data_IF_281875069724
#
_entry.id   IF_281875069724
#
_cell.length_a   1.000
_cell.length_b   1.000
_cell.length_c   1.000
_cell.angle_alpha   90.00
_cell.angle_beta   90.00
_cell.angle_gamma   90.00
#
_symmetry.space_group_name_H-M   'P 1'
#
loop_
_entity.id
_entity.type
_entity.pdbx_description
1 polymer ?
#
# COMPACT_ATOMS: atom_id res chain seq x y z
N UNK A 1 30.21 -4.60 24.40
CA UNK A 1 29.78 -6.02 23.54
C UNK A 1 28.84 -6.08 22.60
N UNK A 2 28.80 -5.65 22.01
CA UNK A 2 27.77 -6.30 21.05
C UNK A 2 26.85 -7.25 21.28
N UNK A 3 25.80 -7.63 21.35
CA UNK A 3 25.28 -8.81 21.54
C UNK A 3 23.37 -8.77 20.31
N UNK A 4 23.50 -9.89 19.74
CA UNK A 4 22.37 -10.35 19.05
C UNK A 4 21.18 -10.88 20.20
N UNK A 5 21.43 -11.33 20.81
CA UNK A 5 20.29 -12.03 21.58
C UNK A 5 19.88 -11.12 22.51
N UNK A 6 20.64 -9.70 23.05
CA UNK A 6 20.41 -8.80 23.84
C UNK A 6 19.35 -7.87 23.18
N UNK A 7 19.54 -7.77 21.78
CA UNK A 7 18.53 -6.88 20.79
C UNK A 7 17.63 -7.75 20.43
N UNK A 8 17.46 -8.71 20.36
CA UNK A 8 16.38 -9.68 20.33
C UNK A 8 15.38 -9.44 21.46
N UNK A 9 15.67 -9.57 22.77
CA UNK A 9 15.60 -9.85 23.91
C UNK A 9 14.32 -8.67 24.22
N UNK A 10 15.61 -7.27 23.74
CA UNK A 10 15.21 -6.34 24.15
C UNK A 10 14.04 -5.60 22.76
N UNK A 11 14.05 -5.78 21.85
CA UNK A 11 12.43 -6.19 20.38
C UNK A 11 11.32 -6.52 21.47
N UNK A 12 12.03 -7.75 21.58
CA UNK A 12 10.90 -8.55 21.97
C UNK A 12 9.82 -7.92 23.44
N UNK A 13 10.66 -7.25 24.75
CA UNK A 13 10.09 -6.55 25.89
C UNK A 13 9.25 -5.35 25.16
N UNK A 14 10.14 -4.69 24.66
CA UNK A 14 9.20 -3.65 23.88
C UNK A 14 8.48 -3.47 23.20
N UNK A 15 8.17 -4.60 22.16
CA UNK A 15 6.53 -4.85 21.09
C UNK A 15 5.52 -5.58 22.52
N UNK A 16 6.31 -6.51 23.50
CA UNK A 16 4.98 -7.00 24.62
C UNK A 16 4.39 -5.89 25.28
N UNK A 17 5.06 -4.52 25.10
CA UNK A 17 4.40 -3.33 25.81
C UNK A 17 2.99 -2.92 25.22
N UNK A 18 2.88 -2.91 23.49
CA UNK A 18 1.68 -3.06 22.93
C UNK A 18 0.76 -3.88 23.13
N UNK A 19 -0.46 -3.46 23.23
CA UNK A 19 -2.05 -4.06 24.24
C UNK A 19 -2.46 -4.88 22.82
N UNK A 20 -1.95 -4.41 21.04
CA UNK A 20 -2.58 -5.26 20.62
C UNK A 20 -1.58 -6.39 20.15
N UNK A 21 -1.15 -5.96 19.76
CA UNK A 21 0.03 -7.49 19.47
C UNK A 21 0.03 -8.36 20.16
N UNK A 22 -0.28 -10.07 19.39
CA UNK A 22 -0.10 -10.98 19.63
C UNK A 22 0.57 -11.87 20.26
N UNK A 23 1.13 -10.96 21.82
CA UNK A 23 2.14 -12.11 22.05
C UNK A 23 3.02 -13.14 21.81
N UNK A 24 1.48 -13.94 22.14
CA UNK A 24 2.05 -15.54 21.43
C UNK A 24 3.18 -15.63 19.87
N UNK A 25 2.98 -14.49 19.53
CA UNK A 25 3.69 -14.79 18.28
C UNK A 25 4.57 -13.36 17.65
N UNK A 26 5.19 -12.48 18.92
CA UNK A 26 5.89 -11.86 18.64
C UNK A 26 7.43 -12.54 18.76
N UNK A 27 7.57 -13.26 19.67
CA UNK A 27 9.27 -14.22 19.88
C UNK A 27 9.25 -14.92 18.27
N UNK A 28 8.30 -14.72 17.73
CA UNK A 28 8.79 -16.28 16.25
C UNK A 28 9.10 -14.97 15.97
N UNK A 29 8.09 -13.86 15.16
CA UNK A 29 8.74 -12.86 14.20
C UNK A 29 9.60 -12.22 14.37
N UNK A 30 9.85 -12.20 15.62
CA UNK A 30 11.33 -11.22 15.81
C UNK A 30 12.87 -12.06 15.93
N UNK A 31 12.28 -12.99 15.98
CA UNK A 31 13.76 -14.64 15.70
C UNK A 31 14.10 -14.39 14.10
N UNK A 32 12.30 -14.18 13.34
CA UNK A 32 12.80 -14.21 11.75
C UNK A 32 14.34 -12.96 11.26
N UNK A 33 14.07 -11.60 12.48
CA UNK A 33 14.95 -10.71 12.23
C UNK A 33 17.02 -11.02 11.97
N UNK A 34 16.92 -12.25 12.48
CA UNK A 34 17.88 -12.51 13.37
C UNK A 34 18.17 -13.69 12.40
N UNK A 35 17.87 -14.58 11.53
CA UNK A 35 18.06 -15.33 10.27
C UNK A 35 18.08 -14.92 9.12
N UNK A 36 19.33 -15.38 8.13
CA UNK A 36 19.59 -15.38 6.60
C UNK A 36 18.56 -16.37 6.07
N UNK A 37 17.14 -15.73 6.12
CA UNK A 37 15.86 -16.77 5.73
C UNK A 37 16.28 -17.04 3.49
N UNK A 38 17.31 -16.00 3.33
CA UNK A 38 17.53 -16.53 1.70
C UNK A 38 16.49 -16.29 0.52
N UNK A 39 15.49 -15.97 1.45
CA UNK A 39 13.80 -15.91 0.89
C UNK A 39 14.01 -15.44 -0.49
N UNK A 40 13.59 -15.69 -1.74
CA UNK A 40 13.84 -15.18 -3.44
C UNK A 40 12.72 -13.91 -2.82
N UNK A 41 11.68 -13.60 -2.00
CA UNK A 41 10.36 -12.40 -2.12
C UNK A 41 11.50 -11.15 -1.22
N UNK A 42 10.60 -11.15 -0.44
CA UNK A 42 11.41 -9.71 0.92
C UNK A 42 11.84 -10.81 1.95
N UNK A 43 12.84 -10.22 2.65
CA UNK A 43 13.44 -10.24 3.95
C UNK A 43 14.53 -9.48 4.47
N UNK A 44 14.62 -9.56 5.75
CA UNK A 44 16.06 -8.60 6.20
C UNK A 44 16.05 -9.34 7.55
N UNK A 45 17.00 -9.07 7.84
CA UNK A 45 18.17 -9.92 8.94
C UNK A 45 19.24 -8.75 9.37
N UNK A 46 19.49 -8.88 10.74
CA UNK A 46 20.64 -8.53 11.31
C UNK A 46 21.61 -9.44 12.13
N UNK A 47 22.74 -8.91 11.58
CA UNK A 47 23.60 -9.96 11.63
C UNK A 47 24.91 -8.91 12.93
N UNK A 48 26.20 -9.77 13.11
CA UNK A 48 27.52 -8.65 13.98
C UNK A 48 28.53 -9.05 12.64
N UNK A 49 28.86 -7.94 12.13
CA UNK A 49 30.48 -8.18 11.25
C UNK A 49 30.80 -6.76 11.60
N UNK A 50 32.48 -7.42 11.60
CA UNK A 50 33.08 -5.96 11.50
C UNK A 50 33.46 -4.83 13.19
N UNK A 51 32.72 -5.44 13.98
CA UNK A 51 32.05 -5.14 15.32
C UNK A 51 31.38 -3.82 15.29
N UNK A 52 30.32 -4.06 14.28
CA UNK A 52 29.25 -3.25 14.22
C UNK A 52 28.31 -4.41 13.55
N UNK A 53 26.76 -3.92 14.03
CA UNK A 53 25.67 -4.22 13.68
C UNK A 53 25.23 -3.92 12.27
N UNK A 54 24.90 -4.97 11.72
CA UNK A 54 24.72 -5.01 10.16
C UNK A 54 23.04 -5.13 9.62
N UNK A 55 22.50 -4.60 9.20
CA UNK A 55 20.78 -4.49 9.29
C UNK A 55 20.96 -4.79 7.29
N UNK A 56 20.48 -5.69 7.01
CA UNK A 56 19.91 -6.04 5.16
C UNK A 56 18.45 -6.17 5.31
N UNK A 57 18.46 -5.78 4.15
CA UNK A 57 16.79 -6.01 3.84
C UNK A 57 17.34 -6.02 1.95
N UNK A 58 16.50 -7.27 1.66
CA UNK A 58 16.56 -8.20 0.11
C UNK A 58 15.38 -7.70 -0.22
N UNK A 59 14.90 -8.14 -1.92
CA UNK A 59 13.67 -8.20 -2.27
C UNK A 59 14.20 -8.63 -3.80
N UNK A 60 13.68 -9.34 -4.05
CA UNK A 60 13.77 -10.21 -5.10
C UNK A 60 14.95 -10.72 -5.43
N UNK A 61 15.67 -11.26 -4.36
CA UNK A 61 17.20 -11.41 -4.41
C UNK A 61 18.17 -10.57 -4.38
N UNK A 62 18.17 -9.39 -4.56
CA UNK A 62 18.85 -8.16 -4.53
C UNK A 62 18.66 -7.24 -3.16
N UNK A 63 20.07 -6.90 -2.94
CA UNK A 63 19.83 -6.03 -1.47
C UNK A 63 19.59 -4.97 -2.07
N UNK A 64 18.39 -4.10 -1.12
CA UNK A 64 17.95 -3.38 -1.22
C UNK A 64 17.95 -1.98 -0.59
N UNK A 65 18.58 -2.50 0.90
CA UNK A 65 18.85 -2.34 1.80
C UNK A 65 20.27 -2.36 2.43
N UNK A 66 21.19 -1.91 3.12
CA UNK A 66 22.62 -2.12 3.58
C UNK A 66 22.78 -0.61 4.71
N UNK A 67 22.71 -1.13 6.14
CA UNK A 67 22.82 -0.32 7.47
C UNK A 67 24.32 -1.12 8.41
N UNK A 68 24.36 0.00 8.48
CA UNK A 68 25.36 -0.37 9.77
C UNK A 68 25.69 0.52 10.92
N UNK A 69 25.71 0.38 12.19
CA UNK A 69 25.70 1.23 13.40
C UNK A 69 26.58 0.24 14.97
N UNK A 70 26.91 0.87 15.36
CA UNK A 70 27.31 0.39 16.61
C UNK A 70 26.83 0.46 17.92
N UNK A 71 25.23 1.15 17.72
CA UNK A 71 24.09 1.32 18.42
C UNK A 71 23.11 0.54 18.97
N UNK A 72 23.37 0.07 19.83
CA UNK A 72 22.21 -0.92 20.45
C UNK A 72 20.62 -0.62 20.11
N UNK A 73 20.57 0.99 20.28
CA UNK A 73 18.89 1.90 19.92
C UNK A 73 18.91 2.02 18.47
N UNK A 74 20.21 1.97 17.81
CA UNK A 74 19.74 2.23 16.37
C UNK A 74 19.29 0.81 15.62
N UNK A 75 20.21 -0.12 16.08
CA UNK A 75 19.87 -1.50 15.64
C UNK A 75 18.40 -1.97 16.03
N UNK A 76 18.04 -1.71 17.25
CA UNK A 76 16.60 -2.29 17.61
C UNK A 76 15.62 -1.05 16.71
N UNK A 77 15.81 0.10 16.73
CA UNK A 77 14.95 0.72 15.83
C UNK A 77 14.32 0.21 14.36
N UNK A 78 15.77 -0.29 13.68
CA UNK A 78 15.31 -0.63 12.54
C UNK A 78 14.17 -2.21 12.47
N UNK A 79 14.33 -2.98 13.52
CA UNK A 79 13.60 -4.31 13.91
C UNK A 79 12.04 -3.41 14.38
N UNK A 80 11.78 -2.65 15.29
CA UNK A 80 10.73 -2.33 15.50
C UNK A 80 9.75 -1.35 14.09
N UNK A 81 10.69 -0.55 13.38
CA UNK A 81 9.85 -0.22 12.42
C UNK A 81 9.66 -1.30 11.39
N UNK A 82 10.58 -2.04 11.14
CA UNK A 82 10.23 -3.21 10.16
C UNK A 82 8.59 -3.56 10.60
N UNK A 83 8.99 -4.27 12.10
CA UNK A 83 7.34 -4.51 12.31
C UNK A 83 6.53 -4.06 12.64
N UNK A 84 6.83 -2.99 12.99
CA UNK A 84 5.65 -2.35 13.36
C UNK A 84 4.88 -1.19 11.86
N UNK A 85 5.62 -1.02 11.26
CA UNK A 85 5.14 -1.09 9.31
C UNK A 85 4.13 -1.39 8.95
N UNK A 86 4.62 -3.36 9.16
CA UNK A 86 4.09 -4.43 8.55
C UNK A 86 2.66 -4.35 9.35
N UNK A 87 2.81 -4.33 10.56
CA UNK A 87 1.59 -4.08 11.15
C UNK A 87 0.48 -3.21 11.02
N UNK A 88 1.17 -1.82 10.96
CA UNK A 88 0.12 -0.08 10.57
C UNK A 88 -0.16 -0.67 9.34
N UNK A 89 0.21 -1.30 8.25
CA UNK A 89 0.23 -1.58 6.82
C UNK A 89 -1.15 -2.43 6.68
N UNK A 90 -0.72 -3.53 7.54
CA UNK A 90 -2.36 -4.36 7.71
C UNK A 90 -3.24 -3.85 8.55
N UNK A 91 -3.28 -2.83 9.63
CA UNK A 91 -4.67 -2.28 9.95
C UNK A 91 -4.93 -1.71 9.08
N UNK A 92 -4.13 -0.16 8.26
CA UNK A 92 -4.82 0.39 7.36
C UNK A 92 -5.28 -0.23 5.95
N UNK A 93 -5.02 -1.47 5.49
CA UNK A 93 -6.20 -2.36 4.57
C UNK A 93 -7.68 -3.26 5.48
N UNK A 94 -7.36 -2.99 6.43
CA UNK A 94 -8.94 -2.96 7.10
C UNK A 94 -9.62 -2.09 7.21
N UNK A 95 -8.94 -0.86 7.66
CA UNK A 95 -9.82 0.39 7.84
C UNK A 95 -9.74 1.00 6.81
N UNK A 96 -9.17 0.89 5.63
CA UNK A 96 -8.72 1.83 4.27
C UNK A 96 -10.60 3.05 4.17
N UNK A 97 -9.77 4.00 3.92
CA UNK A 97 -10.91 5.05 3.49
C UNK A 97 -11.13 5.05 1.83
N UNK A 98 -11.67 5.13 1.17
CA UNK A 98 -11.00 5.24 -0.18
C UNK A 98 -10.62 6.68 -0.59
N UNK A 99 -10.26 6.51 -1.67
CA UNK A 99 -9.40 7.58 -2.44
C UNK A 99 -8.95 8.68 -1.77
N UNK A 100 -8.36 8.22 -0.73
CA UNK A 100 -7.79 8.68 -0.05
C UNK A 100 -5.73 8.11 0.30
N UNK A 101 -4.67 9.35 0.44
CA UNK A 101 -3.10 8.29 0.99
C UNK A 101 -3.48 7.18 1.98
N UNK A 102 -3.48 6.23 1.88
CA UNK A 102 -3.44 5.12 3.26
C UNK A 102 -2.54 5.29 4.03
N UNK A 103 -1.14 6.50 3.54
CA UNK A 103 -0.25 6.73 4.82
C UNK A 103 -0.86 7.33 6.09
N UNK A 104 -2.08 7.94 5.51
CA UNK A 104 -2.37 8.69 6.76
C UNK A 104 -2.82 7.54 7.98
N UNK A 105 -3.78 6.71 7.63
CA UNK A 105 -4.14 5.36 8.22
C UNK A 105 -2.93 4.87 8.84
N UNK A 106 -1.96 4.47 7.96
CA UNK A 106 -0.73 3.78 8.23
C UNK A 106 0.33 4.70 9.59
N UNK A 107 0.79 5.77 9.00
CA UNK A 107 1.04 6.58 10.00
C UNK A 107 0.82 6.70 11.73
N UNK A 108 -0.83 7.37 11.43
CA UNK A 108 -1.16 7.58 12.82
C UNK A 108 -1.05 5.85 13.56
N UNK A 109 -1.48 5.06 13.22
CA UNK A 109 -1.37 3.94 13.59
C UNK A 109 0.47 3.54 14.00
N UNK A 110 1.12 3.94 13.18
CA UNK A 110 2.23 3.68 13.54
C UNK A 110 2.77 4.68 14.67
N UNK A 111 2.10 5.86 14.54
CA UNK A 111 2.74 6.83 16.21
C UNK A 111 2.10 6.00 17.13
N UNK A 112 1.13 5.72 17.32
CA UNK A 112 0.12 5.44 18.08
C UNK A 112 0.81 3.78 19.32
N UNK A 113 1.27 2.94 18.06
CA UNK A 113 1.98 1.71 18.66
C UNK A 113 3.55 2.12 19.14
N UNK A 114 4.11 3.19 18.76
CA UNK A 114 5.42 3.87 19.31
C UNK A 114 5.36 4.09 20.52
N UNK A 115 4.18 4.93 20.80
CA UNK A 115 4.02 5.45 21.77
C UNK A 115 3.73 4.81 22.85
N UNK A 116 3.19 3.86 22.73
CA UNK A 116 3.73 2.21 23.58
C UNK A 116 4.52 1.88 24.04
N UNK A 117 5.42 2.05 23.10
CA UNK A 117 7.16 1.43 23.29
C UNK A 117 7.92 2.89 24.07
N UNK A 118 8.03 3.98 23.74
CA UNK A 118 7.80 5.12 24.39
C UNK A 118 9.48 5.56 24.14
N UNK A 119 10.34 6.75 24.67
CA UNK A 119 11.57 7.12 24.15
C UNK A 119 12.34 6.12 24.26
N UNK A 120 13.81 6.27 22.96
CA UNK A 120 13.57 7.19 22.34
C UNK A 120 13.05 6.99 21.11
N UNK A 121 12.24 5.77 21.03
CA UNK A 121 11.72 5.23 19.35
C UNK A 121 10.23 5.99 19.08
N UNK A 122 9.80 6.48 19.61
CA UNK A 122 8.67 7.77 19.71
C UNK A 122 9.20 8.84 18.86
N UNK A 123 10.15 9.49 19.20
CA UNK A 123 10.44 10.84 18.15
C UNK A 123 10.96 10.44 17.76
N UNK A 124 11.90 9.04 17.49
CA UNK A 124 12.47 8.76 16.61
C UNK A 124 11.62 8.68 14.91
N UNK A 125 10.46 7.95 15.42
CA UNK A 125 9.54 7.25 14.30
C UNK A 125 8.59 8.86 13.93
N UNK A 126 8.73 9.66 14.93
CA UNK A 126 7.62 10.95 14.42
C UNK A 126 8.69 11.85 13.70
N UNK A 127 9.93 11.58 13.74
CA UNK A 127 10.65 12.58 13.19
C UNK A 127 11.05 12.04 11.35
N UNK A 128 10.75 10.53 11.78
CA UNK A 128 11.15 10.16 10.72
C UNK A 128 9.87 10.07 9.27
N UNK A 129 8.46 10.32 10.25
CA UNK A 129 7.31 10.23 9.71
C UNK A 129 7.39 11.98 9.05
N UNK A 130 8.08 12.90 9.46
CA UNK A 130 8.08 13.99 9.39
C UNK A 130 8.99 14.36 8.32
N UNK A 131 10.00 13.77 7.94
CA UNK A 131 11.25 14.25 6.86
C UNK A 131 10.03 13.24 5.55
N UNK A 132 9.48 11.85 6.06
CA UNK A 132 9.00 11.39 4.75
C UNK A 132 8.24 12.54 4.12
N UNK A 133 7.06 12.86 5.19
CA UNK A 133 6.19 13.93 4.09
C UNK A 133 6.17 15.83 4.18
N UNK A 134 7.82 16.00 4.70
CA UNK A 134 8.69 16.66 4.11
C UNK A 134 8.42 16.74 2.37
N UNK A 135 9.53 15.34 2.29
CA UNK A 135 9.91 15.25 0.79
C UNK A 135 8.39 14.80 0.15
N UNK A 136 7.55 14.03 0.17
CA UNK A 136 6.48 13.17 0.15
C UNK A 136 5.28 13.84 0.39
N UNK A 137 4.40 14.69 0.80
CA UNK A 137 3.51 14.97 1.52
C UNK A 137 2.25 14.33 0.80
N UNK A 138 1.30 14.05 1.76
CA UNK A 138 0.41 13.47 1.33
C UNK A 138 -0.54 13.80 0.24
N UNK A 139 -0.86 13.06 -0.58
CA UNK A 139 -1.40 13.32 -2.12
C UNK A 139 -2.25 11.64 -2.22
N UNK A 140 -3.78 12.23 -2.17
CA UNK A 140 -5.07 11.01 -2.76
C UNK A 140 -4.82 11.25 -4.10
N UNK A 141 -4.04 11.16 -5.16
CA UNK A 141 -4.45 10.68 -6.55
C UNK A 141 -3.82 9.30 -6.44
N UNK A 142 -3.19 8.94 -5.93
CA UNK A 142 -2.38 7.38 -5.89
C UNK A 142 -3.54 6.33 -5.86
N UNK A 143 -3.87 6.78 -3.99
CA UNK A 143 -4.71 5.92 -3.81
C UNK A 143 -6.76 6.20 -4.49
N UNK A 144 -6.97 7.25 -4.98
CA UNK A 144 -7.87 7.80 -5.64
C UNK A 144 -7.96 6.91 -7.49
N UNK A 145 -6.51 6.71 -8.12
CA UNK A 145 -6.76 5.97 -8.78
C UNK A 145 -6.83 4.76 -8.91
N UNK A 146 -6.38 4.25 -7.84
CA UNK A 146 -6.39 2.46 -7.29
C UNK A 146 -7.95 2.30 -7.43
N UNK A 147 -8.31 2.95 -6.59
CA UNK A 147 -10.36 2.68 -6.12
C UNK A 147 -10.72 3.13 -7.35
N UNK A 148 -10.51 3.85 -7.96
CA UNK A 148 -11.29 3.85 -9.68
C UNK A 148 -11.41 2.75 -10.31
N UNK A 149 -10.09 2.66 -10.47
CA UNK A 149 -9.80 1.79 -11.43
C UNK A 149 -11.09 0.13 -10.64
N UNK A 150 -10.98 -0.16 -9.58
CA UNK A 150 -11.92 -1.16 -9.22
C UNK A 150 -13.65 -0.99 -9.18
N UNK A 151 -13.82 0.60 -9.55
CA UNK A 151 -15.23 1.29 -9.39
C UNK A 151 -15.31 0.68 -10.68
N UNK A 152 -14.28 1.25 -12.20
CA UNK A 152 -14.80 0.77 -13.32
C UNK A 152 -15.25 -0.29 -13.68
N UNK A 153 -13.97 -1.32 -12.88
CA UNK A 153 -14.31 -2.78 -12.48
C UNK A 153 -15.96 -3.11 -12.50
N UNK A 154 -16.17 -2.70 -11.48
CA UNK A 154 -17.37 -2.90 -10.68
C UNK A 154 -18.51 -2.30 -11.04
N UNK A 155 -18.46 -1.20 -11.74
CA UNK A 155 -19.54 -0.68 -12.66
C UNK A 155 -20.14 -1.43 -13.72
N UNK A 156 -18.82 -1.58 -15.02
CA UNK A 156 -18.72 -1.80 -16.00
C UNK A 156 -19.71 -3.23 -15.75
N UNK A 157 -19.10 -4.08 -15.06
CA UNK A 157 -19.86 -5.21 -14.86
C UNK A 157 -21.15 -5.54 -14.24
N UNK A 158 -21.71 -4.72 -13.40
CA UNK A 158 -22.96 -4.39 -13.29
C UNK A 158 -23.96 -4.20 -14.63
N UNK A 159 -23.03 -3.14 -15.09
CA UNK A 159 -23.71 -2.66 -16.44
C UNK A 159 -24.44 -3.70 -17.57
N UNK A 160 -22.89 -3.72 -17.39
CA UNK A 160 -22.78 -5.62 -18.89
C UNK A 160 -24.26 -6.61 -18.29
N UNK A 161 -24.72 -6.31 -16.77
CA UNK A 161 -26.05 -7.89 -16.19
C UNK A 161 -27.28 -7.07 -16.81
N UNK A 162 -27.47 -5.47 -17.22
CA UNK A 162 -28.62 -5.48 -17.09
C UNK A 162 -29.24 -5.50 -18.48
N UNK A 163 -28.89 -6.15 -19.45
CA UNK A 163 -28.89 -6.80 -20.81
C UNK A 163 -29.61 -5.65 -22.23
N UNK A 164 -29.50 -4.25 -21.76
CA UNK A 164 -30.17 -3.18 -22.07
C UNK A 164 -29.09 -1.82 -22.43
N UNK A 165 -28.24 -2.56 -23.07
CA UNK A 165 -27.78 -1.35 -23.80
C UNK A 165 -27.15 -2.08 -25.63
N UNK A 166 -26.68 -0.52 -25.71
CA UNK A 166 -26.37 -0.89 -27.62
C UNK A 166 -24.89 -1.27 -27.71
N UNK A 167 -24.57 -2.08 -29.17
CA UNK A 167 -23.21 -3.25 -28.89
C UNK A 167 -22.35 -1.92 -29.12
N UNK A 168 -22.49 -0.24 -29.10
CA UNK A 168 -21.23 0.49 -28.74
C UNK A 168 -20.66 0.00 -27.20
N UNK A 169 -21.50 -0.03 -26.36
CA UNK A 169 -21.53 0.37 -25.09
C UNK A 169 -21.12 -1.36 -24.41
N UNK A 170 -21.71 -2.31 -25.60
CA UNK A 170 -21.05 -3.53 -24.60
C UNK A 170 -19.48 -4.09 -25.46
N UNK A 171 -19.30 -3.53 -26.61
CA UNK A 171 -17.99 -3.41 -26.80
C UNK A 171 -16.48 -3.17 -26.28
N UNK A 172 -17.19 -1.36 -25.51
CA UNK A 172 -16.48 -0.97 -24.41
C UNK A 172 -16.72 -1.88 -22.99
N UNK A 173 -17.35 -2.17 -22.80
CA UNK A 173 -17.62 -3.24 -21.21
C UNK A 173 -16.60 -4.14 -21.42
N UNK A 174 -16.24 -5.41 -22.86
CA UNK A 174 -15.46 -6.23 -22.88
C UNK A 174 -14.51 -6.13 -22.38
N UNK A 175 -13.80 -4.98 -22.71
CA UNK A 175 -12.65 -4.45 -22.30
C UNK A 175 -12.50 -4.77 -20.56
N UNK A 176 -13.23 -4.12 -19.80
CA UNK A 176 -13.14 -4.65 -18.28
C UNK A 176 -13.52 -6.05 -18.23
N UNK A 177 -13.87 -7.30 -19.08
CA UNK A 177 -14.14 -8.33 -18.77
C UNK A 177 -12.75 -9.10 -19.35
N UNK A 178 -12.58 -9.37 -20.74
CA UNK A 178 -11.66 -9.51 -21.65
C UNK A 178 -10.06 -9.71 -20.98
N UNK A 179 -9.90 -8.50 -20.11
CA UNK A 179 -8.15 -8.08 -20.19
C UNK A 179 -8.64 -8.25 -18.24
N UNK A 180 -8.08 -8.93 -17.88
CA UNK A 180 -7.90 -9.01 -16.22
C UNK A 180 -6.55 -8.05 -16.08
N UNK A 181 -6.63 -7.05 -15.23
CA UNK A 181 -5.42 -5.95 -15.54
C UNK A 181 -4.25 -6.38 -14.61
N UNK A 182 -4.59 -7.15 -13.83
CA UNK A 182 -3.63 -8.52 -13.29
C UNK A 182 -2.47 -9.09 -14.26
N UNK A 183 -2.69 -9.27 -15.20
CA UNK A 183 -2.04 -10.12 -16.18
C UNK A 183 -0.84 -9.49 -16.99
N UNK A 184 -0.73 -8.38 -17.19
CA UNK A 184 -0.46 -7.50 -18.35
C UNK A 184 1.02 -6.66 -17.88
N UNK A 185 2.22 -7.26 -17.89
CA UNK A 185 3.47 -6.46 -18.02
C UNK A 185 3.76 -5.53 -16.66
N UNK A 186 4.60 -5.44 -16.61
CA UNK A 186 5.99 -4.71 -16.50
C UNK A 186 5.97 -3.20 -15.48
N UNK A 187 6.01 -3.63 -14.26
CA UNK A 187 6.34 -2.72 -13.46
C UNK A 187 5.32 -1.02 -13.20
N UNK A 188 5.82 -0.27 -12.50
CA UNK A 188 4.80 0.70 -12.64
C UNK A 188 4.86 2.26 -13.46
N UNK A 189 5.03 1.93 -14.69
CA UNK A 189 5.54 2.61 -15.97
C UNK A 189 3.97 2.60 -17.02
N UNK A 190 3.13 1.26 -16.59
CA UNK A 190 1.63 1.45 -17.37
C UNK A 190 0.43 1.92 -16.68
N UNK A 191 0.40 2.29 -15.63
CA UNK A 191 -0.62 2.02 -14.54
C UNK A 191 -0.98 3.68 -15.41
N UNK A 192 -0.49 4.45 -15.01
CA UNK A 192 -1.21 5.84 -15.99
C UNK A 192 -1.98 5.25 -17.37
N UNK A 193 -1.38 4.55 -17.81
CA UNK A 193 -1.76 4.76 -19.48
C UNK A 193 -3.35 3.55 -19.23
N UNK A 194 -2.91 2.42 -18.72
CA UNK A 194 -4.14 1.70 -18.31
C UNK A 194 -5.79 2.08 -17.73
N UNK A 195 -4.80 3.08 -16.73
CA UNK A 195 -5.97 4.00 -16.12
C UNK A 195 -6.81 4.75 -16.93
N UNK A 196 -5.71 5.78 -17.91
CA UNK A 196 -6.48 6.53 -19.01
C UNK A 196 -7.26 5.99 -20.04
N UNK A 197 -6.51 4.62 -20.33
CA UNK A 197 -7.61 3.84 -21.48
C UNK A 197 -9.32 3.76 -20.96
N UNK A 198 -8.79 2.92 -19.41
CA UNK A 198 -10.56 2.60 -18.63
C UNK A 198 -10.95 4.07 -18.93
N UNK A 199 -10.47 4.83 -18.29
CA UNK A 199 -11.43 6.66 -18.15
C UNK A 199 -11.62 6.70 -19.68
N UNK A 200 -10.94 6.57 -20.62
CA UNK A 200 -11.82 6.59 -21.99
C UNK A 200 -12.62 5.77 -22.51
N UNK A 201 -12.95 4.52 -21.93
CA UNK A 201 -13.96 3.51 -22.00
C UNK A 201 -15.05 4.21 -21.49
N UNK A 202 -14.70 4.38 -20.04
CA UNK A 202 -16.00 4.81 -19.59
C UNK A 202 -16.74 6.24 -20.17
N UNK A 203 -15.78 7.05 -20.24
CA UNK A 203 -16.62 8.17 -21.09
C UNK A 203 -17.46 7.71 -22.36
N UNK A 204 -17.10 7.06 -23.42
CA UNK A 204 -17.40 6.46 -24.65
C UNK A 204 -18.81 5.65 -23.73
N UNK A 205 -18.84 4.98 -22.59
CA UNK A 205 -20.12 3.95 -22.29
C UNK A 205 -20.98 5.28 -21.84
N UNK A 206 -20.51 6.34 -20.83
CA UNK A 206 -21.64 7.58 -20.40
C UNK A 206 -22.13 8.24 -21.26
N UNK A 207 -21.26 8.63 -22.32
CA UNK A 207 -21.99 9.38 -23.71
C UNK A 207 -23.07 8.77 -24.47
N UNK A 208 -22.52 7.09 -24.67
CA UNK A 208 -23.29 6.38 -25.45
C UNK A 208 -24.71 5.77 -24.82
N UNK A 209 -24.88 6.15 -23.62
CA UNK A 209 -26.03 5.82 -22.47
C UNK A 209 -26.79 7.10 -22.84
N UNK A 210 -26.70 8.28 -22.92
CA UNK A 210 -27.29 9.22 -22.83
C UNK A 210 -28.53 9.40 -24.36
N UNK A 211 -27.62 8.92 -25.02
CA UNK A 211 -29.09 8.23 -26.21
C UNK A 211 -30.05 7.18 -26.48
N UNK A 212 -30.29 6.78 -25.28
CA UNK A 212 -31.15 5.65 -25.60
C UNK A 212 -31.40 5.48 -24.30
N UNK A 213 -32.86 4.79 -24.25
CA UNK A 213 -33.54 4.73 -22.94
C UNK A 213 -33.40 3.32 -22.52
N UNK A 214 -32.75 3.61 -21.09
CA UNK A 214 -32.25 2.72 -19.85
C UNK A 214 -33.16 2.37 -18.49
N UNK A 215 -32.84 1.11 -18.10
CA UNK A 215 -33.81 0.85 -17.27
C UNK A 215 -33.28 2.04 -15.78
N UNK A 216 -34.10 1.76 -14.99
CA UNK A 216 -33.56 2.37 -13.72
C UNK A 216 -32.56 2.21 -13.17
N UNK A 217 -31.95 0.66 -13.12
CA UNK A 217 -30.73 -0.01 -12.69
C UNK A 217 -29.69 0.58 -13.84
N UNK A 218 -29.71 0.68 -14.72
CA UNK A 218 -28.74 1.23 -15.77
C UNK A 218 -28.62 2.89 -15.63
N UNK A 219 -30.04 3.06 -15.57
CA UNK A 219 -29.29 4.57 -15.01
C UNK A 219 -28.87 4.93 -13.58
N UNK A 220 -28.74 4.23 -12.73
CA UNK A 220 -28.57 4.49 -11.54
C UNK A 220 -27.04 3.77 -11.60
N UNK A 221 -26.49 3.07 -12.58
CA UNK A 221 -24.79 2.66 -12.88
C UNK A 221 -24.24 3.67 -13.74
N UNK A 222 -25.00 3.83 -14.79
CA UNK A 222 -24.43 5.52 -15.42
C UNK A 222 -24.18 6.49 -14.49
N UNK A 223 -24.91 6.99 -13.90
CA UNK A 223 -25.20 8.16 -13.01
C UNK A 223 -23.38 8.21 -11.98
N UNK A 224 -23.43 6.64 -11.46
CA UNK A 224 -22.47 6.43 -10.59
C UNK A 224 -20.91 6.72 -11.39
N UNK A 225 -21.19 6.07 -12.88
CA UNK A 225 -20.12 6.17 -13.84
C UNK A 225 -19.69 7.62 -13.82
N UNK A 226 -20.59 8.61 -13.99
CA UNK A 226 -20.39 9.84 -14.51
C UNK A 226 -19.81 10.67 -12.97
N UNK A 227 -20.20 10.47 -11.74
CA UNK A 227 -19.48 10.49 -10.73
C UNK A 227 -17.80 9.70 -10.45
N UNK A 228 -17.44 8.89 -11.08
CA UNK A 228 -16.52 8.33 -10.97
C UNK A 228 -15.27 9.38 -12.29
N UNK A 229 -15.69 9.60 -12.90
CA UNK A 229 -15.35 10.14 -14.16
C UNK A 229 -14.93 11.45 -13.62
N UNK A 230 -16.01 12.18 -12.91
CA UNK A 230 -15.25 13.30 -12.06
C UNK A 230 -14.60 13.54 -11.16
N UNK A 231 -14.42 12.31 -10.49
CA UNK A 231 -13.59 11.91 -9.27
C UNK A 231 -12.27 11.58 -9.81
N UNK A 232 -12.02 10.82 -11.81
CA UNK A 232 -10.99 10.37 -11.80
C UNK A 232 -10.02 12.13 -13.05
N UNK A 233 -10.78 12.92 -13.29
CA UNK A 233 -10.46 14.29 -13.64
C UNK A 233 -9.75 14.68 -12.52
N UNK A 234 -9.82 14.57 -11.13
CA UNK A 234 -8.57 15.22 -10.22
C UNK A 234 -7.67 14.15 -9.53
N UNK A 235 -7.32 13.08 -10.44
CA UNK A 235 -6.57 12.39 -10.31
C UNK A 235 -4.64 12.98 -10.96
N UNK A 236 -3.73 13.06 -10.28
CA UNK A 236 -2.39 13.90 -10.69
C UNK A 236 -1.66 12.88 -10.66
N UNK A 237 -0.95 12.21 -11.77
CA UNK A 237 0.07 11.25 -12.09
C UNK A 237 1.34 11.85 -11.62
N UNK A 238 1.96 13.29 -11.32
CA UNK A 238 3.34 13.62 -10.89
C UNK A 238 4.19 12.52 -10.40
N UNK A 239 3.63 11.71 -9.16
CA UNK A 239 4.19 10.90 -8.72
C UNK A 239 4.60 9.79 -9.10
N UNK A 240 4.23 9.66 -10.61
CA UNK A 240 5.02 8.47 -11.21
C UNK A 240 6.17 8.41 -12.19
N UNK A 241 6.58 9.85 -11.87
CA UNK A 241 7.68 10.55 -12.94
C UNK A 241 9.27 10.82 -11.66
N UNK A 242 9.12 10.34 -10.80
CA UNK A 242 10.41 10.14 -10.15
C UNK A 242 10.81 8.84 -9.85
#
# INVERSE_FOLDING_TARGET
>A
MLSLERIQDKAIQLLSKIPELDKSKIEADIKDYFVDKKSYYFYSFIQIEDNAYHYRAFERGQCVEHRQTRSDNEALNWILQGYISGYSGAFELKHRVRYNDSRRIAYEKSMELFAFIGEPFEQINIDRINKILARFPYDDSPGRASDLVEDFEKLSLGLKNTNTVNSIIHENLDYFIDKPYRSRYGGIDDFENVFKDMLQKIRLIVNESEKIHLSQESHQLISKMKDAVSLAATVDFQYLKE
#
